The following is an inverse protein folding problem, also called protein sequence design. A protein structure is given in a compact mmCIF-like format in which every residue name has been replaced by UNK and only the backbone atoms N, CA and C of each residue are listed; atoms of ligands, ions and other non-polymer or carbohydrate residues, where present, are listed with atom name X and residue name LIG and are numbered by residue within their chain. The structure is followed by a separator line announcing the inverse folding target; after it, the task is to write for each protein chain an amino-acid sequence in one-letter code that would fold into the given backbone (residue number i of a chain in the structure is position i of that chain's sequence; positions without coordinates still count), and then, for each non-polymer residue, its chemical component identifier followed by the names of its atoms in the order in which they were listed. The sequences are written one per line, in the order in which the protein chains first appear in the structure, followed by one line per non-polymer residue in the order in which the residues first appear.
data_IF_246507323573
#
_entry.id   IF_246507323573
#
_cell.length_a   1.000
_cell.length_b   1.000
_cell.length_c   1.000
_cell.angle_alpha   90.00
_cell.angle_beta   90.00
_cell.angle_gamma   90.00
#
_symmetry.space_group_name_H-M   'P 1'
#
loop_
_entity.id
_entity.type
_entity.pdbx_description
1 polymer ?
#
# COMPACT_ATOMS: atom_id res chain seq x y z
N UNK A 1 35.37 -42.96 -51.93
CA UNK A 1 35.87 -42.22 -52.81
C UNK A 1 35.86 -40.94 -52.79
N UNK A 2 36.27 -39.53 -51.79
CA UNK A 2 37.14 -39.20 -52.66
C UNK A 2 37.06 -38.02 -53.36
N UNK A 3 37.17 -36.76 -52.70
CA UNK A 3 37.81 -35.78 -52.47
C UNK A 3 37.03 -34.50 -53.04
N UNK A 4 37.02 -33.42 -52.89
CA UNK A 4 38.04 -32.22 -52.34
C UNK A 4 37.05 -31.16 -52.13
N UNK A 5 37.38 -30.80 -50.73
CA UNK A 5 37.61 -29.02 -50.92
C UNK A 5 38.73 -28.36 -51.42
N UNK A 6 38.42 -27.13 -51.94
CA UNK A 6 38.58 -25.97 -51.12
C UNK A 6 37.79 -24.82 -51.65
N UNK A 7 37.76 -23.57 -50.79
CA UNK A 7 38.18 -22.02 -51.84
C UNK A 7 36.71 -21.14 -51.19
N UNK A 8 36.37 -21.21 -50.38
CA UNK A 8 35.39 -19.88 -50.27
C UNK A 8 35.80 -20.06 -48.69
N UNK A 9 36.82 -18.69 -48.49
CA UNK A 9 37.26 -18.17 -47.35
C UNK A 9 38.17 -16.83 -47.97
N UNK A 10 37.47 -15.51 -47.56
CA UNK A 10 38.18 -14.28 -47.52
C UNK A 10 37.55 -13.32 -48.23
N UNK A 11 36.35 -13.45 -48.08
CA UNK A 11 35.36 -11.83 -48.89
C UNK A 11 34.28 -11.49 -47.75
N UNK A 12 34.09 -12.00 -46.87
CA UNK A 12 33.11 -11.73 -45.25
C UNK A 12 33.66 -10.74 -44.75
N UNK A 13 34.91 -10.63 -44.23
CA UNK A 13 35.05 -9.92 -43.09
C UNK A 13 35.46 -8.13 -42.80
N UNK A 14 35.66 -7.76 -43.92
CA UNK A 14 35.68 -6.49 -44.00
C UNK A 14 34.99 -5.86 -44.27
N UNK A 15 33.48 -6.16 -44.64
CA UNK A 15 32.06 -5.42 -44.48
C UNK A 15 30.82 -5.33 -42.90
N UNK A 16 31.63 -5.99 -42.65
CA UNK A 16 30.97 -6.20 -41.37
C UNK A 16 31.60 -5.39 -40.17
N UNK A 17 33.10 -5.29 -40.34
CA UNK A 17 33.80 -4.17 -39.47
C UNK A 17 32.89 -2.66 -39.47
N UNK A 18 32.10 -2.06 -40.36
CA UNK A 18 32.61 -0.77 -40.61
C UNK A 18 30.79 -0.67 -40.77
N UNK A 19 29.75 -1.28 -40.39
CA UNK A 19 28.42 -1.26 -40.15
C UNK A 19 27.72 -1.31 -38.73
N UNK A 20 28.51 -2.23 -37.78
CA UNK A 20 28.89 -2.37 -36.36
C UNK A 20 29.04 -0.86 -35.52
N UNK A 21 30.09 0.01 -35.74
CA UNK A 21 30.22 1.07 -35.25
C UNK A 21 29.35 1.73 -34.57
N UNK A 22 28.42 2.39 -35.34
CA UNK A 22 27.74 3.23 -35.59
C UNK A 22 26.28 2.57 -34.90
N UNK A 23 26.06 1.78 -34.72
CA UNK A 23 24.96 0.59 -33.86
C UNK A 23 25.09 0.45 -32.66
N UNK A 24 26.54 0.23 -32.34
CA UNK A 24 27.18 0.35 -30.95
C UNK A 24 27.23 1.20 -30.15
N UNK A 25 27.49 2.58 -30.75
CA UNK A 25 27.16 3.79 -30.56
C UNK A 25 26.13 4.80 -30.24
N UNK A 26 25.08 3.99 -30.96
CA UNK A 26 23.89 4.67 -31.06
C UNK A 26 23.32 3.83 -29.68
N UNK A 27 23.30 2.90 -29.60
CA UNK A 27 23.06 1.63 -28.15
C UNK A 27 24.20 2.32 -26.83
N UNK A 28 25.56 3.06 -26.68
CA UNK A 28 26.18 3.33 -25.79
C UNK A 28 24.91 4.68 -25.38
N UNK A 29 24.79 5.63 -26.49
CA UNK A 29 24.30 6.63 -25.87
C UNK A 29 22.92 6.75 -25.49
N UNK A 30 22.05 5.79 -26.12
CA UNK A 30 20.58 5.30 -25.88
C UNK A 30 20.10 5.15 -24.42
N UNK A 31 21.54 4.35 -23.92
CA UNK A 31 21.32 3.52 -22.62
C UNK A 31 20.93 4.38 -21.15
N UNK A 32 21.98 5.91 -21.37
CA UNK A 32 21.88 6.39 -20.40
C UNK A 32 20.42 7.53 -20.08
N UNK A 33 19.99 7.89 -21.38
CA UNK A 33 18.40 8.13 -21.46
C UNK A 33 17.48 7.85 -20.79
N UNK A 34 17.64 5.83 -20.38
CA UNK A 34 16.84 5.20 -20.33
C UNK A 34 16.74 4.95 -18.50
N UNK A 35 18.08 5.37 -17.95
CA UNK A 35 17.99 5.59 -16.84
C UNK A 35 17.29 6.81 -15.68
N UNK A 36 17.40 8.15 -16.62
CA UNK A 36 17.31 9.20 -16.35
C UNK A 36 14.99 9.54 -16.09
N UNK A 37 14.78 7.64 -16.27
CA UNK A 37 12.87 8.06 -16.31
C UNK A 37 12.64 7.82 -14.95
N UNK A 38 13.35 7.05 -13.75
CA UNK A 38 13.24 6.99 -12.64
C UNK A 38 13.27 8.11 -11.30
N UNK A 39 11.78 8.84 -11.41
CA UNK A 39 11.84 9.49 -10.00
C UNK A 39 11.13 10.80 -9.81
N UNK A 40 9.54 11.01 -10.59
CA UNK A 40 8.60 12.17 -9.69
C UNK A 40 7.35 11.02 -9.10
N UNK A 41 8.04 10.05 -7.94
CA UNK A 41 7.24 9.38 -6.78
C UNK A 41 7.28 11.00 -5.87
N UNK A 42 5.84 11.41 -6.12
CA UNK A 42 5.69 12.55 -5.35
C UNK A 42 5.71 12.27 -3.80
N UNK A 43 6.50 12.25 -2.86
CA UNK A 43 6.45 12.20 -1.72
C UNK A 43 5.16 12.19 -0.84
N UNK A 44 5.07 10.59 -0.79
CA UNK A 44 3.45 10.05 -0.17
C UNK A 44 2.91 10.68 1.12
N UNK A 45 2.22 11.51 1.24
CA UNK A 45 1.68 12.08 1.96
C UNK A 45 1.25 11.32 3.49
N UNK A 46 1.64 11.75 4.47
CA UNK A 46 1.78 11.21 5.46
C UNK A 46 0.54 10.74 6.13
N UNK A 47 -0.48 11.80 5.92
CA UNK A 47 -1.60 12.27 6.18
C UNK A 47 -2.43 10.77 5.68
N UNK A 48 -2.11 10.80 3.95
CA UNK A 48 -2.72 9.92 3.04
C UNK A 48 -2.21 8.36 3.60
N UNK A 49 -1.20 8.18 4.34
CA UNK A 49 -0.41 6.94 4.87
C UNK A 49 -1.57 6.59 6.16
N UNK A 50 -1.99 7.47 6.86
CA UNK A 50 -2.55 7.47 8.19
C UNK A 50 -4.09 6.60 7.39
N UNK A 51 -4.56 7.51 6.53
CA UNK A 51 -6.02 7.24 6.14
C UNK A 51 -5.70 5.94 5.54
N UNK A 52 -5.21 5.29 5.14
CA UNK A 52 -5.23 3.54 4.17
C UNK A 52 -4.88 3.06 5.07
N UNK A 53 -3.71 3.12 6.77
CA UNK A 53 -3.82 2.21 7.99
C UNK A 53 -5.09 2.36 8.78
N UNK A 54 -5.94 3.27 8.96
CA UNK A 54 -7.80 3.24 9.49
C UNK A 54 -7.89 2.41 8.57
N UNK A 55 -8.47 2.75 7.26
CA UNK A 55 -9.12 2.21 6.52
C UNK A 55 -8.88 0.45 6.41
N UNK A 56 -7.75 0.08 6.25
CA UNK A 56 -7.16 -1.40 6.85
C UNK A 56 -7.53 -2.00 7.77
N UNK A 57 -7.41 -1.22 9.38
CA UNK A 57 -8.15 -2.01 10.25
C UNK A 57 -9.33 -1.68 10.55
N UNK A 58 -10.19 -1.09 9.85
CA UNK A 58 -11.92 -1.02 10.09
C UNK A 58 -12.22 -2.12 9.09
N UNK A 59 -11.95 -1.90 7.51
CA UNK A 59 -12.36 -2.76 7.29
C UNK A 59 -12.43 -4.43 7.28
N UNK A 60 -10.80 -4.92 8.28
CA UNK A 60 -10.55 -5.96 9.11
C UNK A 60 -11.92 -6.06 10.40
N UNK A 61 -12.17 -5.01 10.57
CA UNK A 61 -13.22 -5.14 11.81
C UNK A 61 -14.44 -5.61 10.99
N UNK A 62 -15.03 -5.27 9.90
CA UNK A 62 -16.03 -5.19 8.96
C UNK A 62 -15.93 -6.76 8.90
N UNK A 63 -14.76 -6.99 8.31
CA UNK A 63 -14.69 -8.45 7.68
C UNK A 63 -14.65 -9.66 9.51
N UNK A 64 -14.58 -9.25 10.55
CA UNK A 64 -14.39 -9.65 11.32
C UNK A 64 -13.40 -10.64 11.70
N UNK A 65 -12.09 -9.63 11.63
CA UNK A 65 -10.59 -9.81 11.80
C UNK A 65 -10.51 -8.88 13.12
N UNK A 66 -10.71 -9.16 14.28
CA UNK A 66 -11.24 -8.36 15.40
C UNK A 66 -9.43 -8.70 15.93
N UNK A 67 -8.91 -8.95 16.14
CA UNK A 67 -7.98 -9.42 17.04
C UNK A 67 -7.05 -8.69 16.10
N UNK A 68 -7.05 -8.46 14.66
CA UNK A 68 -6.27 -7.47 13.73
C UNK A 68 -6.47 -6.31 13.90
N UNK A 69 -7.63 -5.90 14.41
CA UNK A 69 -8.56 -4.66 14.68
C UNK A 69 -7.46 -4.05 16.12
N UNK A 70 -8.02 -4.82 16.88
CA UNK A 70 -7.20 -4.43 18.52
C UNK A 70 -5.71 -4.34 18.04
N UNK A 71 -4.98 -4.99 17.04
CA UNK A 71 -3.16 -4.97 17.19
C UNK A 71 -3.06 -3.76 16.47
N UNK A 72 -4.24 -3.03 15.53
CA UNK A 72 -4.09 -1.79 15.24
C UNK A 72 -3.98 -0.52 15.98
N UNK A 73 -4.05 -1.15 17.64
CA UNK A 73 -4.63 0.01 18.71
C UNK A 73 -3.01 0.52 18.89
N UNK A 74 -3.01 1.44 19.61
CA UNK A 74 -1.54 2.10 20.06
C UNK A 74 -1.49 1.41 21.09
N UNK A 75 0.10 1.08 20.96
CA UNK A 75 0.32 0.09 22.74
C UNK A 75 -0.14 -1.07 22.89
N UNK A 76 -0.91 -2.03 21.61
CA UNK A 76 -1.61 -3.01 22.17
C UNK A 76 -0.42 -4.50 22.24
N UNK A 77 0.59 -4.01 21.94
CA UNK A 77 1.37 -4.93 22.01
C UNK A 77 2.15 -5.64 23.63
N UNK A 78 1.77 -4.24 24.15
CA UNK A 78 1.78 -4.64 25.59
C UNK A 78 1.35 -4.43 26.22
N UNK A 79 -0.26 -4.72 25.93
CA UNK A 79 -1.58 -5.07 27.00
C UNK A 79 -1.52 -6.69 26.94
N UNK A 80 -2.04 -6.82 28.34
CA UNK A 80 -2.06 -8.28 29.20
C UNK A 80 -2.75 -8.89 28.08
N UNK A 81 -2.92 -10.22 27.86
CA UNK A 81 -3.71 -11.10 27.04
C UNK A 81 -4.97 -11.04 27.39
N UNK A 82 -5.94 -11.25 28.76
CA UNK A 82 -7.19 -10.99 29.09
C UNK A 82 -7.87 -9.70 28.68
N UNK A 83 -6.64 -8.31 28.52
CA UNK A 83 -7.05 -6.90 28.45
C UNK A 83 -7.46 -7.15 26.51
N UNK A 84 -6.44 -7.68 25.82
CA UNK A 84 -6.87 -7.93 24.28
C UNK A 84 -7.76 -8.96 24.05
N UNK A 85 -8.04 -9.66 24.60
CA UNK A 85 -9.45 -10.76 24.65
C UNK A 85 -10.73 -9.79 25.20
N UNK A 86 -10.50 -9.34 26.12
CA UNK A 86 -11.73 -8.54 26.27
C UNK A 86 -12.10 -7.05 25.06
N UNK A 87 -10.86 -6.65 24.55
CA UNK A 87 -11.05 -5.63 23.46
C UNK A 87 -11.69 -6.44 21.99
N UNK A 88 -11.34 -7.51 22.09
CA UNK A 88 -11.51 -8.58 20.46
C UNK A 88 -13.30 -8.82 21.28
N UNK A 89 -13.79 -9.18 22.56
CA UNK A 89 -15.03 -9.13 22.60
C UNK A 89 -15.88 -7.70 22.54
N UNK A 90 -15.03 -6.64 22.95
CA UNK A 90 -16.06 -5.90 22.72
C UNK A 90 -16.33 -5.22 20.99
N UNK A 91 -15.36 -5.42 20.26
CA UNK A 91 -15.09 -5.39 18.75
C UNK A 91 -16.63 -6.08 18.27
N UNK A 92 -16.58 -7.68 18.85
CA UNK A 92 -17.52 -8.05 18.46
C UNK A 92 -18.87 -7.77 18.62
N UNK A 93 -19.19 -7.46 20.00
CA UNK A 93 -20.37 -6.59 20.37
C UNK A 93 -20.92 -5.43 20.28
N UNK A 94 -19.75 -4.62 19.27
CA UNK A 94 -20.12 -3.51 18.54
C UNK A 94 -20.97 -3.54 17.30
N UNK A 95 -19.96 -4.69 16.51
CA UNK A 95 -20.70 -5.24 15.56
C UNK A 95 -21.94 -5.69 15.38
N UNK A 96 -22.24 -6.75 16.41
CA UNK A 96 -23.33 -7.63 16.63
C UNK A 96 -24.51 -6.15 16.52
N UNK A 97 -24.01 -5.30 17.42
CA UNK A 97 -25.52 -3.79 18.00
C UNK A 97 -24.91 -3.18 16.37
N UNK A 98 -23.82 -3.15 15.43
CA UNK A 98 -24.61 -2.29 14.07
C UNK A 98 -25.61 -3.24 13.66
N UNK A 99 -25.34 -4.81 13.46
CA UNK A 99 -25.65 -5.79 12.99
C UNK A 99 -27.81 -5.75 13.07
N UNK A 100 -27.67 -5.56 14.55
CA UNK A 100 -29.18 -4.94 15.24
C UNK A 100 -29.83 -3.87 14.92
N UNK A 101 -28.91 -3.04 14.87
CA UNK A 101 -29.36 -1.43 14.53
C UNK A 101 -29.81 -0.86 13.38
N UNK A 102 -29.06 -1.46 12.44
CA UNK A 102 -28.86 -0.76 10.93
C UNK A 102 -28.30 -2.06 9.99
N UNK A 103 -29.34 -3.74 10.36
CA UNK A 103 -28.47 -4.31 9.29
C UNK A 103 -27.33 -5.06 8.87
N UNK A 104 -26.39 -3.84 9.58
CA UNK A 104 -24.91 -4.11 9.48
C UNK A 104 -24.00 -3.00 8.47
N UNK A 105 -22.72 -2.92 8.73
CA UNK A 105 -22.29 -2.16 8.39
C UNK A 105 -21.87 -2.45 6.36
N UNK A 106 -22.69 -2.17 5.36
CA UNK A 106 -22.19 -2.16 3.98
C UNK A 106 -21.37 -1.55 3.19
N UNK A 107 -20.44 -0.46 4.27
CA UNK A 107 -18.74 0.26 3.60
C UNK A 107 -18.50 1.00 4.30
N UNK A 108 -17.12 1.17 4.38
CA UNK A 108 -16.62 2.33 4.80
C UNK A 108 -15.56 3.03 4.31
N UNK A 109 -15.24 4.12 4.01
CA UNK A 109 -14.38 4.98 3.26
C UNK A 109 -13.74 6.05 3.61
N UNK A 110 -12.39 6.21 3.84
CA UNK A 110 -12.11 7.41 4.37
C UNK A 110 -12.74 8.57 3.52
N UNK A 111 -12.49 9.71 4.08
CA UNK A 111 -13.15 11.18 3.12
C UNK A 111 -12.33 12.11 2.96
N UNK A 112 -11.47 11.88 3.96
CA UNK A 112 -10.10 13.12 4.81
C UNK A 112 -9.21 12.68 6.03
N UNK A 113 -8.15 13.21 6.00
CA UNK A 113 -7.01 13.06 6.71
C UNK A 113 -6.13 14.10 7.45
N UNK A 114 -6.54 14.49 8.52
CA UNK A 114 -5.70 16.16 8.39
C UNK A 114 -4.79 15.60 9.82
N UNK A 115 -3.52 16.24 9.22
CA UNK A 115 -2.65 15.85 10.37
C UNK A 115 -2.60 17.30 11.78
N UNK A 116 -2.51 17.10 12.92
CA UNK A 116 -2.36 17.90 13.81
C UNK A 116 -1.16 17.74 14.04
N UNK A 117 -0.45 18.91 13.92
CA UNK A 117 1.21 19.09 14.19
C UNK A 117 1.40 19.60 15.73
N UNK A 118 0.40 20.06 16.29
CA UNK A 118 0.45 20.09 17.98
C UNK A 118 0.26 18.92 18.72
N UNK A 119 -0.85 18.30 18.39
CA UNK A 119 -0.96 17.24 19.29
C UNK A 119 -0.75 15.94 18.82
N UNK A 120 0.48 15.71 17.26
CA UNK A 120 1.67 15.21 16.66
C UNK A 120 0.52 13.64 16.42
N UNK A 121 -0.65 14.02 15.79
CA UNK A 121 -1.22 12.85 15.12
C UNK A 121 -2.59 13.09 13.96
N UNK A 122 -2.75 12.38 13.47
CA UNK A 122 -3.78 12.39 12.61
C UNK A 122 -5.17 11.91 12.17
N UNK A 123 -6.02 12.73 12.47
CA UNK A 123 -6.98 12.39 12.48
C UNK A 123 -7.88 12.18 10.72
N UNK A 124 -8.07 10.79 11.44
CA UNK A 124 -8.70 10.51 9.74
C UNK A 124 -10.47 10.20 9.76
N UNK A 125 -10.91 10.90 8.81
CA UNK A 125 -12.42 10.93 8.84
C UNK A 125 -12.86 9.92 7.87
N UNK A 126 -13.47 8.93 8.40
CA UNK A 126 -14.40 7.79 7.71
C UNK A 126 -15.84 7.88 7.78
N UNK A 127 -16.31 7.77 6.60
CA UNK A 127 -18.14 7.54 6.19
C UNK A 127 -18.27 6.13 6.28
N UNK A 128 -19.09 6.03 7.52
CA UNK A 128 -19.39 4.17 7.85
C UNK A 128 -21.07 4.54 7.22
N UNK A 129 -21.43 3.41 6.11
CA UNK A 129 -22.41 3.17 5.03
C UNK A 129 -23.06 2.06 6.08
N UNK A 130 -24.60 1.98 6.03
CA UNK A 130 -25.14 0.93 7.17
C UNK A 130 -25.95 0.28 6.05
N UNK A 131 -26.21 -0.75 6.31
CA UNK A 131 -27.23 -1.55 5.50
C UNK A 131 -28.65 -1.19 5.10
N UNK A 132 -28.87 -0.25 6.10
CA UNK A 132 -30.66 0.56 5.94
C UNK A 132 -30.15 1.85 5.42
N UNK A 133 -28.95 1.80 4.89
CA UNK A 133 -28.67 3.43 3.76
C UNK A 133 -28.33 4.32 4.98
N UNK A 134 -28.07 4.29 5.99
CA UNK A 134 -28.05 5.75 6.89
C UNK A 134 -26.62 5.64 7.07
N UNK A 135 -25.94 6.55 6.74
CA UNK A 135 -24.71 7.16 7.23
C UNK A 135 -23.89 7.94 8.14
N UNK A 136 -23.11 7.60 8.76
CA UNK A 136 -22.42 8.15 9.69
C UNK A 136 -20.83 8.59 9.55
N UNK A 137 -20.81 9.84 9.84
CA UNK A 137 -18.78 10.29 10.07
C UNK A 137 -18.62 9.83 11.50
N UNK A 138 -17.27 9.04 11.28
CA UNK A 138 -16.43 8.91 12.16
C UNK A 138 -14.97 9.31 12.25
N UNK A 139 -14.19 9.82 13.61
CA UNK A 139 -12.87 10.46 13.27
C UNK A 139 -12.09 9.52 14.15
N UNK A 140 -11.12 8.86 13.56
CA UNK A 140 -10.31 7.93 13.74
C UNK A 140 -9.17 8.43 14.03
N UNK A 141 -8.25 8.75 14.99
CA UNK A 141 -6.78 9.57 15.27
C UNK A 141 -6.11 8.76 14.92
N UNK A 142 -4.85 8.71 14.67
CA UNK A 142 -3.89 7.80 14.07
C UNK A 142 -2.80 8.44 14.00
N UNK A 143 -1.58 7.91 14.87
CA UNK A 143 -0.49 8.24 15.57
C UNK A 143 0.43 7.05 14.72
N UNK A 144 1.88 8.04 14.55
CA UNK A 144 2.70 7.21 13.81
C UNK A 144 3.59 6.62 14.88
N UNK A 145 4.32 5.13 14.73
CA UNK A 145 4.82 4.64 15.52
C UNK A 145 6.45 4.12 14.65
N UNK A 146 7.51 3.81 14.86
CA UNK A 146 8.56 4.05 14.10
C UNK A 146 7.82 3.83 12.39
N UNK A 147 7.88 3.00 11.74
CA UNK A 147 7.61 2.88 10.14
C UNK A 147 5.67 2.28 10.07
N UNK A 148 4.83 2.60 11.68
CA UNK A 148 3.14 1.69 11.31
C UNK A 148 2.39 3.24 12.01
N UNK A 149 1.57 3.37 11.23
CA UNK A 149 0.23 3.90 11.88
C UNK A 149 -0.70 3.01 12.80
N UNK A 150 -1.19 3.92 13.82
CA UNK A 150 -1.66 2.81 14.71
C UNK A 150 -2.78 3.94 15.18
N UNK A 151 -3.81 3.67 15.45
CA UNK A 151 -5.11 3.91 16.45
C UNK A 151 -4.63 4.48 17.88
N UNK A 152 -4.64 5.62 17.79
CA UNK A 152 -4.61 6.78 19.03
C UNK A 152 -5.71 6.05 20.21
#
# INVERSE_FOLDING_TARGET
MTICFPFIRQRCLTHIKQRCLPLVIVAVISLPLLLAACSNEKPVDEAELAGRAANHYYHRLMEGGYDEFVSGMNGADGYPESYRQQLVINAKQYMAGMRTRHSGVSDIVVTRAETDTLGGYTNVFMLITFADSIREEIVVPMVKRGNEWKMK
#
